data_IF_079927148293
#
_entry.id   IF_079927148293
#
_cell.length_a   1.000
_cell.length_b   1.000
_cell.length_c   1.000
_cell.angle_alpha   90.00
_cell.angle_beta   90.00
_cell.angle_gamma   90.00
#
_symmetry.space_group_name_H-M   'P 1'
#
loop_
_entity.id
_entity.type
_entity.pdbx_description
1 polymer ?
#
# COMPACT_ATOMS: atom_id res chain seq x y z
N UNK A 1 31.46 18.80 15.35
CA UNK A 1 32.48 18.15 16.05
C UNK A 1 33.38 19.42 16.46
N UNK A 2 32.54 19.86 17.52
CA UNK A 2 32.39 18.91 19.17
C UNK A 2 31.84 20.08 19.60
N UNK A 3 30.66 19.85 20.73
CA UNK A 3 30.47 20.34 21.74
C UNK A 3 31.35 20.34 23.22
N UNK A 4 31.23 21.20 24.08
CA UNK A 4 31.03 20.47 25.64
C UNK A 4 31.15 22.28 26.08
N UNK A 5 30.39 22.50 26.54
CA UNK A 5 30.23 23.41 27.86
C UNK A 5 30.31 22.65 28.84
N UNK A 6 31.68 23.56 30.14
CA UNK A 6 31.42 23.20 31.53
C UNK A 6 30.60 24.53 32.46
N UNK A 7 29.63 23.99 32.36
CA UNK A 7 29.07 24.41 34.23
C UNK A 7 29.54 25.28 34.54
N UNK A 8 29.18 26.78 35.21
CA UNK A 8 28.50 26.78 37.09
C UNK A 8 27.57 27.93 36.53
N UNK A 9 26.37 28.10 37.46
CA UNK A 9 25.69 28.78 37.79
C UNK A 9 24.78 27.71 39.14
N UNK A 10 24.62 27.96 40.22
CA UNK A 10 24.97 28.45 41.17
C UNK A 10 22.53 28.42 41.28
N UNK A 11 22.70 27.84 42.68
CA UNK A 11 21.22 27.63 43.00
C UNK A 11 20.89 28.77 43.75
N UNK A 12 19.55 29.09 43.80
CA UNK A 12 18.85 29.32 45.19
C UNK A 12 17.50 28.24 45.44
N UNK A 13 17.90 28.10 46.92
CA UNK A 13 16.58 27.46 47.41
C UNK A 13 15.70 28.33 47.90
N UNK A 14 14.51 27.98 47.53
CA UNK A 14 13.12 28.35 48.07
C UNK A 14 12.38 27.70 47.89
N UNK A 15 11.44 27.41 49.34
CA UNK A 15 10.30 26.76 49.16
C UNK A 15 10.33 24.98 48.96
N UNK A 16 10.27 24.39 50.50
CA UNK A 16 9.34 23.39 50.74
C UNK A 16 7.87 23.61 50.46
N UNK A 17 7.08 22.96 49.21
CA UNK A 17 6.03 23.02 49.29
C UNK A 17 5.19 21.55 49.56
N UNK A 18 4.78 20.99 50.17
CA UNK A 18 4.44 19.74 50.47
C UNK A 18 3.19 19.37 48.86
N UNK A 19 3.34 18.33 48.90
CA UNK A 19 2.87 17.39 47.67
C UNK A 19 1.10 17.33 47.98
N UNK A 20 0.58 17.84 46.49
CA UNK A 20 -1.07 17.73 46.61
C UNK A 20 -1.94 18.02 45.62
N UNK A 21 -1.76 16.94 44.51
CA UNK A 21 -2.89 17.13 43.41
C UNK A 21 -2.58 15.80 42.46
N UNK A 22 -2.48 14.62 43.16
CA UNK A 22 -3.12 13.65 41.92
C UNK A 22 -3.70 13.93 41.26
N UNK A 23 -3.71 14.64 39.90
CA UNK A 23 -4.43 14.41 38.71
C UNK A 23 -4.62 12.70 38.89
N UNK A 24 -5.33 12.08 39.46
CA UNK A 24 -6.44 10.49 39.55
C UNK A 24 -6.75 10.54 37.46
N UNK A 25 -5.84 10.91 36.32
CA UNK A 25 -6.87 10.74 35.68
C UNK A 25 -6.33 8.85 35.50
N UNK A 26 -7.75 8.10 35.81
CA UNK A 26 -7.27 6.40 35.82
C UNK A 26 -6.66 6.05 34.51
N UNK A 27 -6.11 4.95 35.02
CA UNK A 27 -5.10 4.41 33.55
C UNK A 27 -6.04 3.96 32.72
N UNK A 28 -5.73 4.31 31.49
CA UNK A 28 -6.62 4.56 30.39
C UNK A 28 -6.57 2.83 29.64
N UNK A 29 -7.63 2.29 30.53
CA UNK A 29 -7.48 0.69 30.09
C UNK A 29 -6.95 0.20 28.80
N UNK A 30 -5.95 0.12 28.61
CA UNK A 30 -5.79 -0.09 27.31
C UNK A 30 -5.89 -1.55 27.33
N UNK A 31 -7.06 -2.16 26.68
CA UNK A 31 -7.26 -3.61 26.18
C UNK A 31 -6.93 -4.03 25.09
N UNK A 32 -5.55 -4.44 25.91
CA UNK A 32 -4.69 -5.76 25.42
C UNK A 32 -4.95 -6.76 24.20
N UNK A 33 -5.78 -6.50 23.09
CA UNK A 33 -5.75 -7.33 21.74
C UNK A 33 -5.06 -8.23 21.87
N UNK A 34 -5.23 -9.52 22.30
CA UNK A 34 -4.25 -10.81 21.56
C UNK A 34 -5.02 -10.83 20.38
N UNK A 35 -4.22 -10.88 19.54
CA UNK A 35 -4.63 -11.71 17.90
C UNK A 35 -4.24 -13.16 17.71
N UNK A 36 -4.75 -13.55 17.16
CA UNK A 36 -4.15 -14.93 16.73
C UNK A 36 -2.78 -15.47 15.85
N UNK A 37 -2.29 -16.05 16.09
CA UNK A 37 -0.99 -16.08 15.56
C UNK A 37 -0.79 -16.01 13.82
N UNK A 38 -1.92 -16.66 13.58
CA UNK A 38 -2.35 -16.77 12.34
C UNK A 38 -2.32 -15.93 11.64
N UNK A 39 -3.13 -15.29 12.03
CA UNK A 39 -3.88 -13.94 11.74
C UNK A 39 -2.32 -12.72 11.29
N UNK A 40 -1.80 -12.71 12.73
CA UNK A 40 -0.48 -11.99 12.76
C UNK A 40 0.50 -11.99 11.77
N UNK A 41 1.04 -13.60 11.55
CA UNK A 41 1.24 -13.64 10.17
C UNK A 41 0.83 -13.04 9.14
N UNK A 42 -0.09 -13.53 8.66
CA UNK A 42 -0.78 -12.79 8.02
C UNK A 42 -1.13 -11.35 7.49
N UNK A 43 -0.81 -10.74 8.56
CA UNK A 43 -0.83 -9.22 8.39
C UNK A 43 0.58 -8.98 7.82
N UNK A 44 2.03 -9.30 8.88
CA UNK A 44 3.14 -9.39 8.32
C UNK A 44 4.11 -9.52 7.40
N UNK A 45 3.08 -10.80 6.71
CA UNK A 45 3.26 -11.14 5.18
C UNK A 45 2.77 -10.23 3.87
N UNK A 46 1.76 -9.48 4.15
CA UNK A 46 1.04 -8.98 3.23
C UNK A 46 0.73 -7.32 3.13
N UNK A 47 1.16 -6.85 4.59
CA UNK A 47 0.49 -5.55 4.55
C UNK A 47 1.25 -4.90 4.13
N UNK A 48 2.27 -4.45 4.07
CA UNK A 48 3.60 -3.61 2.92
C UNK A 48 3.27 -3.72 1.72
N UNK A 49 3.27 -5.11 0.82
CA UNK A 49 3.00 -5.20 -0.25
C UNK A 49 0.82 -4.64 -0.52
N UNK A 50 0.43 -4.56 0.07
CA UNK A 50 -0.82 -4.40 0.33
C UNK A 50 -0.74 -2.39 -0.10
N UNK A 51 0.11 -1.87 1.08
CA UNK A 51 0.39 -0.76 1.23
C UNK A 51 0.69 -0.09 -0.15
N UNK A 52 1.79 -0.57 -0.80
CA UNK A 52 2.70 -0.04 -2.13
C UNK A 52 1.68 -0.08 -3.03
N UNK A 53 0.57 -1.28 -3.51
CA UNK A 53 -0.21 -1.37 -4.37
C UNK A 53 -1.50 -0.27 -4.33
N UNK A 54 -1.89 0.09 -3.19
CA UNK A 54 -2.79 0.80 -2.26
C UNK A 54 -2.76 2.32 -2.96
N UNK A 55 -1.33 2.44 -2.37
CA UNK A 55 -0.26 4.18 -2.64
C UNK A 55 -0.33 4.08 -4.21
N UNK A 56 0.12 3.02 -5.28
CA UNK A 56 0.03 3.09 -7.13
C UNK A 56 -1.66 3.78 -7.20
N UNK A 57 -2.64 3.01 -6.62
CA UNK A 57 -4.11 3.19 -7.13
C UNK A 57 -4.14 4.50 -6.58
N UNK A 58 -4.05 5.23 -5.00
CA UNK A 58 -4.51 5.74 -4.63
C UNK A 58 -4.10 7.52 -4.77
N UNK A 59 -2.67 7.14 -4.89
CA UNK A 59 -1.46 8.46 -5.20
C UNK A 59 -1.63 9.15 -3.47
N UNK A 60 -2.34 8.55 -2.52
CA UNK A 60 -2.00 9.42 -1.28
C UNK A 60 -1.39 8.06 0.18
N UNK A 61 -0.51 8.74 0.98
CA UNK A 61 0.04 7.42 1.58
C UNK A 61 -0.81 7.47 2.92
N UNK A 62 -1.59 8.79 3.36
CA UNK A 62 -2.29 8.49 4.51
C UNK A 62 -3.48 8.14 4.12
N UNK A 63 -3.80 8.15 2.77
CA UNK A 63 -5.49 6.91 2.61
C UNK A 63 -4.94 5.72 2.34
N UNK A 64 -4.01 5.55 1.61
CA UNK A 64 -3.01 4.39 1.64
C UNK A 64 -3.23 3.31 2.66
N UNK A 65 -2.34 4.21 3.94
CA UNK A 65 -2.26 3.38 5.17
C UNK A 65 -3.83 2.95 5.78
N UNK A 66 -4.68 4.00 5.76
CA UNK A 66 -6.36 3.75 6.08
C UNK A 66 -6.76 3.00 5.78
N UNK A 67 -6.81 2.36 4.47
CA UNK A 67 -7.46 2.08 3.54
C UNK A 67 -6.96 -0.21 3.99
N UNK A 68 -5.87 -0.22 3.67
CA UNK A 68 -5.01 -1.03 4.27
C UNK A 68 -5.51 -1.28 5.57
N UNK A 69 -5.49 -0.56 6.72
CA UNK A 69 -5.72 -0.82 8.44
C UNK A 69 -7.26 -1.29 8.26
N UNK A 70 -8.23 -0.85 7.46
CA UNK A 70 -9.38 -0.95 7.32
C UNK A 70 -9.65 -2.45 6.76
N UNK A 71 -8.98 -2.73 5.80
CA UNK A 71 -8.91 -3.99 4.88
C UNK A 71 -8.70 -4.82 5.94
N UNK A 72 -7.85 -4.87 6.66
CA UNK A 72 -7.18 -6.21 7.64
C UNK A 72 -8.00 -5.69 8.62
N UNK A 73 -8.29 -4.70 9.02
CA UNK A 73 -9.53 -4.87 10.53
C UNK A 73 -10.96 -5.34 10.23
N UNK A 74 -11.04 -5.51 8.60
CA UNK A 74 -12.80 -5.94 8.29
C UNK A 74 -11.90 -7.57 7.96
N UNK A 75 -10.85 -8.01 7.61
CA UNK A 75 -10.24 -9.27 8.10
C UNK A 75 -10.55 -10.11 9.13
N UNK A 76 -10.15 -9.40 10.01
CA UNK A 76 -10.02 -9.80 11.45
C UNK A 76 -11.08 -9.99 12.46
N UNK A 77 -11.98 -9.30 11.72
CA UNK A 77 -13.77 -9.89 12.15
C UNK A 77 -14.28 -11.05 11.95
N UNK A 78 -13.64 -11.27 10.60
CA UNK A 78 -14.25 -12.66 9.97
C UNK A 78 -13.07 -13.44 9.96
N UNK A 79 -12.27 -13.65 10.89
CA UNK A 79 -10.69 -14.38 10.12
C UNK A 79 -10.75 -15.96 10.64
N UNK A 80 -11.29 -16.28 11.57
CA UNK A 80 -12.08 -17.92 11.74
C UNK A 80 -12.84 -18.30 10.33
N UNK A 81 -13.35 -18.03 9.92
CA UNK A 81 -14.12 -18.58 8.42
C UNK A 81 -13.15 -18.12 7.52
N UNK A 82 -12.06 -16.62 7.21
CA UNK A 82 -11.36 -17.01 5.92
C UNK A 82 -9.90 -18.08 6.54
N UNK A 83 -9.24 -18.18 7.35
CA UNK A 83 -8.30 -19.41 7.37
C UNK A 83 -8.79 -20.66 7.18
N UNK A 84 -10.37 -21.20 7.70
CA UNK A 84 -11.15 -22.18 7.10
C UNK A 84 -11.10 -22.52 5.82
N UNK A 85 -11.22 -21.34 4.97
CA UNK A 85 -10.88 -21.30 3.68
C UNK A 85 -9.60 -21.63 2.59
N UNK A 86 -9.86 -22.24 1.73
CA UNK A 86 -8.85 -22.41 1.02
C UNK A 86 -7.96 -21.38 0.29
N UNK A 87 -8.30 -20.16 0.49
CA UNK A 87 -7.68 -19.04 -0.52
C UNK A 87 -8.31 -17.74 0.83
N UNK A 88 -7.23 -17.56 2.03
CA UNK A 88 -7.54 -16.23 2.87
C UNK A 88 -6.69 -15.08 2.26
N UNK A 89 -5.79 -14.96 0.91
CA UNK A 89 -5.49 -13.69 0.49
C UNK A 89 -6.75 -13.42 -0.47
N UNK A 90 -7.54 -14.40 -1.07
CA UNK A 90 -8.38 -13.68 -1.89
C UNK A 90 -9.45 -12.85 -1.22
N UNK A 91 -9.74 -13.25 -0.16
CA UNK A 91 -10.65 -12.30 0.92
C UNK A 91 -9.93 -10.98 1.01
N UNK A 92 -8.98 -11.50 1.75
CA UNK A 92 -8.59 -10.18 2.09
C UNK A 92 -8.24 -8.83 0.46
N UNK A 93 -7.74 -9.64 -0.35
CA UNK A 93 -7.55 -8.76 -1.84
C UNK A 93 -8.39 -8.40 -2.08
N UNK A 94 -10.14 -9.00 -2.20
CA UNK A 94 -11.10 -8.03 -2.69
C UNK A 94 -11.76 -7.13 -1.42
N UNK A 95 -11.83 -7.22 -0.43
CA UNK A 95 -11.73 -6.34 0.67
C UNK A 95 -10.95 -5.34 0.32
N UNK A 96 -9.85 -5.02 -0.10
CA UNK A 96 -9.18 -3.93 -0.42
C UNK A 96 -9.34 -3.42 -1.72
N UNK A 97 -9.93 -4.28 -2.30
CA UNK A 97 -10.18 -3.45 -4.20
C UNK A 97 -11.53 -3.04 -3.99
N UNK A 98 -12.76 -3.49 -3.13
CA UNK A 98 -14.00 -3.07 -2.16
C UNK A 98 -13.40 -1.43 -1.79
N UNK A 99 -13.02 -1.54 -0.82
CA UNK A 99 -12.63 -0.46 0.16
C UNK A 99 -12.15 1.15 -0.81
N UNK A 100 -10.50 0.41 -1.75
CA UNK A 100 -10.54 1.23 -2.79
C UNK A 100 -11.73 1.87 -3.82
N UNK A 101 -11.86 1.24 -4.40
CA UNK A 101 -13.02 1.79 -5.03
C UNK A 101 -14.24 2.59 -4.65
N UNK A 102 -14.68 2.18 -3.31
CA UNK A 102 -15.31 3.01 -2.68
C UNK A 102 -14.60 4.11 -2.92
N UNK A 103 -13.39 4.66 -1.84
CA UNK A 103 -12.57 5.83 -2.03
C UNK A 103 -12.47 6.49 -3.00
N UNK A 104 -12.33 5.89 -4.08
CA UNK A 104 -12.38 6.69 -5.53
C UNK A 104 -13.21 7.33 -6.14
N UNK A 105 -14.59 6.43 -5.77
CA UNK A 105 -15.78 6.87 -6.13
C UNK A 105 -16.28 8.19 -5.05
N UNK A 106 -15.85 7.95 -3.82
CA UNK A 106 -16.59 9.37 -2.75
C UNK A 106 -15.10 10.98 -3.07
N UNK A 107 -14.01 10.41 -3.91
CA UNK A 107 -13.40 11.44 -4.52
C UNK A 107 -13.32 11.84 -5.99
N UNK A 108 -14.00 11.02 -6.41
CA UNK A 108 -14.60 11.62 -8.09
C UNK A 108 -15.33 12.54 -8.23
N UNK A 109 -16.28 12.24 -6.87
CA UNK A 109 -17.60 13.21 -6.73
C UNK A 109 -17.36 14.51 -6.07
N UNK A 110 -15.78 14.85 -5.54
CA UNK A 110 -15.32 16.17 -5.37
C UNK A 110 -14.41 16.82 -5.80
N UNK A 111 -13.50 16.10 -7.05
CA UNK A 111 -12.13 16.10 -7.57
C UNK A 111 -11.71 15.98 -8.17
N UNK A 112 -10.75 15.95 -9.51
CA UNK A 112 -10.69 15.81 -11.16
C UNK A 112 -9.40 15.75 -11.19
N UNK A 113 -8.96 14.70 -9.90
CA UNK A 113 -7.21 13.83 -10.36
C UNK A 113 -7.52 12.30 -10.86
N UNK A 114 -6.40 11.74 -11.72
CA UNK A 114 -7.00 10.60 -12.58
C UNK A 114 -5.86 9.54 -11.27
N UNK A 115 -5.95 9.36 -10.60
CA UNK A 115 -4.90 8.38 -9.78
C UNK A 115 -5.20 7.08 -10.08
N UNK A 116 -6.46 6.68 -10.87
CA UNK A 116 -6.28 5.23 -10.95
C UNK A 116 -6.38 5.46 -12.72
N UNK A 117 -5.48 5.60 -13.33
CA UNK A 117 -5.59 5.53 -15.15
C UNK A 117 -5.60 4.30 -15.71
N UNK A 118 -5.35 3.26 -14.86
CA UNK A 118 -5.38 2.15 -15.75
C UNK A 118 -6.23 1.06 -15.35
N UNK A 119 -7.24 1.37 -13.83
CA UNK A 119 -8.03 0.62 -13.92
C UNK A 119 -9.69 1.35 -14.79
N UNK A 120 -9.07 2.70 -15.51
CA UNK A 120 -10.28 3.57 -16.29
C UNK A 120 -10.24 2.70 -17.73
N UNK A 121 -9.09 2.08 -18.34
CA UNK A 121 -8.65 1.56 -20.09
C UNK A 121 -8.82 0.23 -19.45
N UNK A 122 -8.88 -0.82 -18.43
CA UNK A 122 -8.72 -2.35 -18.42
C UNK A 122 -9.53 -2.95 -17.21
N UNK A 123 -10.41 -3.80 -17.94
CA UNK A 123 -11.03 -4.49 -16.70
C UNK A 123 -10.45 -4.85 -15.31
N UNK A 124 -10.83 -5.10 -14.07
CA UNK A 124 -10.13 -4.79 -13.09
C UNK A 124 -8.73 -5.88 -12.75
N UNK A 125 -9.08 -6.95 -12.95
CA UNK A 125 -8.19 -8.38 -13.30
C UNK A 125 -6.94 -7.78 -14.00
N UNK A 126 -7.30 -7.13 -14.55
CA UNK A 126 -5.91 -7.16 -16.05
C UNK A 126 -5.23 -5.49 -15.34
N UNK A 127 -6.26 -4.75 -15.07
CA UNK A 127 -5.47 -3.69 -14.36
C UNK A 127 -4.83 -3.88 -13.04
N UNK A 128 -5.07 -4.71 -12.15
CA UNK A 128 -4.42 -5.79 -10.84
C UNK A 128 -2.95 -6.16 -11.60
N UNK A 129 -3.20 -7.25 -12.08
CA UNK A 129 -1.86 -7.42 -13.38
C UNK A 129 -0.64 -6.86 -13.84
N UNK A 130 -1.53 -5.54 -14.53
CA UNK A 130 -0.66 -4.35 -14.97
C UNK A 130 -0.11 -3.79 -13.76
N UNK A 131 -0.35 -3.92 -13.17
CA UNK A 131 0.16 -2.76 -11.64
C UNK A 131 0.82 -3.31 -10.34
N UNK A 132 0.48 -4.97 -10.35
CA UNK A 132 2.10 -5.85 -9.60
C UNK A 132 2.70 -6.23 -10.52
N UNK A 133 2.80 -6.64 -11.61
CA UNK A 133 4.05 -6.85 -12.48
C UNK A 133 4.45 -5.96 -13.11
N UNK A 134 4.38 -4.86 -13.79
CA UNK A 134 5.13 -3.78 -14.24
C UNK A 134 5.38 -2.87 -13.84
N UNK A 135 3.97 -2.02 -12.78
CA UNK A 135 4.92 -1.15 -11.99
C UNK A 135 5.24 -1.17 -10.49
N UNK A 136 4.81 -2.70 -10.23
CA UNK A 136 5.33 -3.12 -8.77
C UNK A 136 6.70 -4.03 -8.68
N UNK A 137 6.34 -4.09 -10.30
CA UNK A 137 7.69 -5.51 -10.28
C UNK A 137 7.76 -6.63 -9.51
N UNK A 138 6.53 -7.02 -8.73
CA UNK A 138 6.69 -8.10 -8.34
C UNK A 138 6.23 -9.45 -9.22
N UNK A 139 6.58 -10.03 -9.13
CA UNK A 139 6.87 -11.61 -9.69
C UNK A 139 5.89 -12.46 -10.22
N UNK A 140 5.13 -12.77 -11.24
CA UNK A 140 3.78 -13.66 -11.05
C UNK A 140 3.47 -14.38 -9.72
N UNK A 141 4.24 -15.33 -9.37
CA UNK A 141 4.60 -15.70 -7.73
C UNK A 141 3.65 -15.25 -6.77
N UNK A 142 4.56 -14.24 -6.54
CA UNK A 142 4.35 -13.18 -5.46
C UNK A 142 2.78 -12.27 -5.75
N UNK A 143 2.41 -12.12 -7.08
CA UNK A 143 0.96 -12.01 -7.43
C UNK A 143 -0.14 -12.65 -7.02
N UNK A 144 0.23 -13.59 -7.56
CA UNK A 144 -0.37 -15.22 -7.03
C UNK A 144 -1.04 -14.84 -5.70
N UNK A 145 0.16 -15.34 -4.94
CA UNK A 145 0.11 -15.50 -3.27
C UNK A 145 -0.39 -13.77 -2.76
N UNK A 146 -0.30 -12.75 -2.99
CA UNK A 146 -0.76 -11.60 -2.96
C UNK A 146 -2.63 -11.20 -3.48
N UNK A 147 -2.54 -11.70 -4.14
CA UNK A 147 -4.47 -11.74 -4.71
C UNK A 147 -5.31 -13.14 -4.35
N UNK A 148 -4.68 -14.02 -4.12
CA UNK A 148 -4.49 -15.23 -3.25
C UNK A 148 -5.59 -15.82 -5.14
N UNK A 149 -5.29 -15.61 -6.24
CA UNK A 149 -5.21 -16.75 -7.13
C UNK A 149 -4.09 -17.26 -8.08
N UNK A 150 -4.27 -18.37 -8.38
CA UNK A 150 -3.41 -19.00 -9.05
C UNK A 150 -2.43 -18.36 -10.29
N UNK A 151 -1.29 -18.90 -10.26
CA UNK A 151 -0.49 -18.24 -10.83
C UNK A 151 -0.56 -18.03 -12.71
N UNK A 152 -0.70 -18.95 -13.40
CA UNK A 152 -1.25 -18.76 -14.55
C UNK A 152 -2.87 -17.99 -14.98
N UNK A 153 -3.77 -17.63 -13.58
CA UNK A 153 -4.47 -16.93 -13.79
C UNK A 153 -3.87 -15.15 -13.74
N UNK A 154 -2.64 -15.13 -13.12
CA UNK A 154 -2.41 -13.96 -13.08
C UNK A 154 -1.01 -13.43 -14.76
N UNK A 155 -1.04 -14.68 -15.25
CA UNK A 155 -0.12 -14.42 -16.83
C UNK A 155 -1.09 -14.42 -17.72
N UNK A 156 -2.49 -14.86 -17.45
CA UNK A 156 -3.64 -14.77 -18.75
C UNK A 156 -3.79 -13.54 -18.13
N UNK A 157 -4.01 -12.75 -17.31
CA UNK A 157 -4.66 -11.37 -17.25
C UNK A 157 -3.60 -10.41 -17.62
N UNK A 158 -2.31 -10.83 -17.50
CA UNK A 158 -1.39 -9.79 -18.36
C UNK A 158 -1.50 -9.96 -20.14
N UNK A 159 -1.80 -11.17 -20.22
CA UNK A 159 -1.45 -11.25 -21.56
C UNK A 159 -2.61 -10.11 -22.38
N UNK A 160 -3.89 -10.64 -21.69
CA UNK A 160 -5.14 -10.33 -22.28
C UNK A 160 -5.11 -8.72 -21.91
N UNK A 161 -4.11 -8.12 -20.70
CA UNK A 161 -4.28 -6.41 -20.68
C UNK A 161 -3.28 -6.42 -22.32
N UNK A 162 -1.88 -6.81 -22.62
CA UNK A 162 -1.19 -6.43 -23.53
C UNK A 162 -2.04 -6.72 -24.77
N UNK A 163 -3.29 -7.16 -25.08
CA UNK A 163 -4.01 -7.47 -26.00
C UNK A 163 -4.49 -5.93 -26.08
N UNK A 164 -5.38 -5.91 -25.10
CA UNK A 164 -5.82 -4.46 -24.88
C UNK A 164 -5.46 -2.86 -25.24
N UNK A 165 -4.48 -3.08 -24.96
CA UNK A 165 -3.32 -1.73 -24.76
C UNK A 165 -2.70 -1.44 -26.08
N UNK A 166 -3.13 -0.91 -26.72
CA UNK A 166 -2.50 -0.61 -27.87
C UNK A 166 -0.77 0.06 -28.07
N UNK A 167 0.03 -0.22 -28.10
CA UNK A 167 1.34 0.10 -28.11
C UNK A 167 2.10 0.98 -27.01
N UNK A 168 1.32 2.14 -26.44
CA UNK A 168 1.91 3.17 -25.94
C UNK A 168 1.65 3.19 -24.03
N UNK A 169 1.37 2.08 -23.74
CA UNK A 169 1.59 2.07 -22.01
C UNK A 169 2.40 1.21 -21.85
N UNK A 170 3.26 -0.05 -22.47
CA UNK A 170 4.31 -0.56 -22.43
C UNK A 170 5.95 0.06 -22.45
N UNK A 171 5.63 0.75 -22.91
CA UNK A 171 6.81 1.84 -23.44
C UNK A 171 7.17 2.31 -22.09
N UNK A 172 8.75 1.53 -21.55
CA UNK A 172 9.44 2.59 -20.68
C UNK A 172 10.21 3.64 -21.12
N UNK A 173 9.82 4.58 -20.32
CA UNK A 173 10.35 5.84 -20.57
C UNK A 173 11.16 5.83 -21.68
N UNK A 174 11.08 6.53 -22.76
CA UNK A 174 11.93 6.47 -23.86
C UNK A 174 12.90 7.65 -23.11
N UNK A 175 14.30 7.16 -23.20
CA UNK A 175 15.96 7.81 -23.32
C UNK A 175 15.56 8.63 -24.41
N UNK A 176 15.01 9.91 -24.35
CA UNK A 176 15.39 11.12 -25.43
C UNK A 176 16.87 11.12 -25.67
N UNK A 177 17.51 10.70 -26.64
CA UNK A 177 18.86 10.22 -27.05
C UNK A 177 19.08 9.42 -27.95
N UNK A 178 19.74 9.47 -29.34
CA UNK A 178 20.42 10.37 -30.42
C UNK A 178 19.73 9.65 -31.49
N UNK A 179 19.23 10.93 -32.18
CA UNK A 179 19.12 10.99 -33.39
C UNK A 179 20.10 11.84 -33.77
N UNK A 180 21.33 11.66 -34.29
CA UNK A 180 22.28 12.19 -34.93
C UNK A 180 22.92 11.06 -36.32
N UNK A 181 21.94 11.08 -36.96
CA UNK A 181 22.44 10.57 -38.13
C UNK A 181 22.83 11.83 -39.51
N UNK A 182 23.90 11.98 -39.59
CA UNK A 182 24.35 12.80 -40.83
C UNK A 182 25.71 11.92 -41.36
N UNK A 183 25.65 10.98 -42.05
CA UNK A 183 25.10 11.47 -43.37
C UNK A 183 26.95 11.17 -44.09
N UNK A 184 27.15 9.91 -44.56
CA UNK A 184 28.58 9.76 -45.26
C UNK A 184 28.54 9.34 -46.68
N UNK A 185 28.41 10.46 -47.37
CA UNK A 185 28.65 10.44 -49.16
C UNK A 185 29.64 11.24 -49.62
N UNK A 186 31.07 10.35 -49.61
CA UNK A 186 31.36 9.78 -50.87
C UNK A 186 31.47 11.06 -52.08
N UNK A 187 32.13 11.38 -52.30
CA UNK A 187 33.08 11.70 -53.58
C UNK A 187 34.19 12.02 -53.21
#
# INVERSE_FOLDING_TARGET
>A
MSWSLRRLSTVPVWGLCPQSAQDDDPPQQAIALVLPLEYTAFCLLHRDRYLRYTRERVQDAWVSQKLVEAALGNLATIWPAVISSSRPAAVAWRLLDALISSALRDRRAGASQPADAVHRVLPPAQADAVILLCRLRLSEVQAAELMGVEQPAVASQLLMAQRALPGRLTAAPATAGAQRQTGRMRR
#
